data_IF_981220720546
#
_entry.id   IF_981220720546
#
_cell.length_a   1.000
_cell.length_b   1.000
_cell.length_c   1.000
_cell.angle_alpha   90.00
_cell.angle_beta   90.00
_cell.angle_gamma   90.00
#
_symmetry.space_group_name_H-M   'P 1'
#
loop_
_entity.id
_entity.type
_entity.pdbx_description
1 polymer ?
#
# COMPACT_ATOMS: atom_id res chain seq x y z
N UNK A 1 -3.64 -9.26 20.01
CA UNK A 1 -2.35 -9.02 19.64
C UNK A 1 -2.26 -8.57 18.43
N UNK A 2 -2.79 -6.99 18.53
CA UNK A 2 -2.89 -6.60 16.96
C UNK A 2 -1.91 -5.29 17.02
N UNK A 3 -1.15 -5.64 17.41
CA UNK A 3 -0.21 -4.23 18.21
C UNK A 3 0.80 -4.02 17.06
N UNK A 4 1.32 -5.07 16.30
CA UNK A 4 2.86 -4.86 15.01
C UNK A 4 2.42 -3.94 13.95
N UNK A 5 2.61 -2.99 13.90
CA UNK A 5 2.89 -2.42 12.53
C UNK A 5 2.17 -2.97 11.20
N UNK A 6 2.02 -2.60 10.02
CA UNK A 6 1.69 -2.40 8.52
C UNK A 6 3.12 -2.98 8.10
N UNK A 7 3.12 -4.31 7.53
CA UNK A 7 4.21 -4.38 6.63
C UNK A 7 4.30 -3.58 5.53
N UNK A 8 5.07 -2.76 5.60
CA UNK A 8 5.57 -1.81 3.67
C UNK A 8 6.75 -2.49 2.90
N UNK A 9 6.70 -2.32 1.85
CA UNK A 9 8.13 -2.70 1.24
C UNK A 9 7.84 -2.41 -0.24
N UNK A 10 8.89 -1.58 -0.37
CA UNK A 10 8.94 -0.82 -1.88
C UNK A 10 10.11 -1.35 -3.04
N UNK A 11 9.20 -1.63 -4.16
CA UNK A 11 10.23 -1.89 -5.41
C UNK A 11 10.42 -0.82 -6.06
N UNK A 12 11.87 -0.51 -6.72
CA UNK A 12 12.32 0.62 -8.13
C UNK A 12 12.20 -0.50 -8.98
N UNK A 13 11.78 0.62 -10.77
CA UNK A 13 11.94 -0.10 -11.78
C UNK A 13 11.95 0.99 -12.42
N UNK A 14 12.81 0.73 -13.60
CA UNK A 14 13.19 2.18 -14.56
C UNK A 14 11.78 2.39 -15.36
N UNK A 15 11.17 3.69 -15.22
CA UNK A 15 10.15 3.87 -15.88
C UNK A 15 9.87 4.25 -17.42
N UNK A 16 9.22 3.94 -18.16
CA UNK A 16 9.00 4.47 -19.43
C UNK A 16 9.33 5.49 -19.53
N UNK A 17 10.00 5.97 -21.41
CA UNK A 17 10.36 7.39 -21.39
C UNK A 17 8.99 8.40 -21.54
N UNK A 18 8.04 8.08 -22.05
CA UNK A 18 7.23 8.56 -22.96
C UNK A 18 5.76 8.64 -21.87
N UNK A 19 5.37 10.11 -21.22
CA UNK A 19 4.12 10.25 -20.41
C UNK A 19 2.98 9.27 -20.97
N UNK A 20 2.60 9.38 -22.26
CA UNK A 20 1.71 8.63 -22.44
C UNK A 20 1.81 7.09 -22.09
N UNK A 21 2.95 6.49 -21.68
CA UNK A 21 3.45 5.14 -21.34
C UNK A 21 3.23 4.65 -20.29
N UNK A 22 3.66 5.61 -19.41
CA UNK A 22 3.76 5.82 -17.55
C UNK A 22 1.90 5.64 -17.31
N UNK A 23 0.75 6.77 -18.16
CA UNK A 23 -0.41 6.81 -17.97
C UNK A 23 -1.10 5.43 -18.02
N UNK A 24 -0.58 4.85 -19.07
CA UNK A 24 -0.95 3.65 -19.17
C UNK A 24 -1.12 2.53 -18.31
N UNK A 25 0.33 2.27 -18.08
CA UNK A 25 0.91 1.38 -17.23
C UNK A 25 0.03 1.87 -15.42
N UNK A 26 -0.03 3.19 -15.30
CA UNK A 26 -0.63 3.29 -14.02
C UNK A 26 -2.28 3.07 -14.16
N UNK A 27 -3.18 2.38 -15.76
CA UNK A 27 -4.26 2.65 -15.90
C UNK A 27 -4.50 0.59 -15.77
N UNK A 28 -3.38 0.26 -15.84
CA UNK A 28 -3.01 -1.20 -16.32
C UNK A 28 -2.41 -2.23 -14.90
N UNK A 29 -2.17 -1.35 -14.18
CA UNK A 29 -1.99 -1.46 -12.89
C UNK A 29 -3.10 -1.39 -11.90
N UNK A 30 -4.00 -0.21 -12.23
CA UNK A 30 -5.38 -0.31 -11.69
C UNK A 30 -6.26 -1.51 -11.76
N UNK A 31 -6.59 -1.94 -13.41
CA UNK A 31 -7.22 -3.15 -13.84
C UNK A 31 -6.69 -3.94 -13.36
N UNK A 32 -5.54 -4.18 -13.16
CA UNK A 32 -4.63 -5.97 -13.21
C UNK A 32 -5.62 -5.55 -11.14
N UNK A 33 -4.69 -4.79 -10.46
CA UNK A 33 -5.31 -5.24 -9.11
C UNK A 33 -7.00 -5.32 -9.41
N UNK A 34 -7.70 -4.23 -9.77
CA UNK A 34 -9.09 -4.62 -9.54
C UNK A 34 -9.26 -6.04 -9.94
N UNK A 35 -9.01 -6.65 -11.09
CA UNK A 35 -9.10 -8.40 -11.28
C UNK A 35 -8.76 -9.29 -9.94
N UNK A 36 -7.41 -8.77 -9.34
CA UNK A 36 -7.14 -9.78 -8.29
C UNK A 36 -7.60 -9.24 -7.10
N UNK A 37 -8.32 -8.32 -6.73
CA UNK A 37 -9.25 -8.79 -5.81
C UNK A 37 -10.45 -9.23 -5.77
N UNK A 38 -11.27 -9.99 -7.01
CA UNK A 38 -12.26 -10.56 -7.40
C UNK A 38 -11.74 -12.28 -6.74
N UNK A 39 -10.24 -11.82 -7.11
CA UNK A 39 -9.65 -13.55 -6.43
C UNK A 39 -9.17 -13.56 -5.21
N UNK A 40 -8.94 -12.76 -4.58
CA UNK A 40 -8.20 -12.37 -3.12
C UNK A 40 -8.75 -11.19 -2.21
N UNK A 41 -10.30 -11.52 -2.31
CA UNK A 41 -11.47 -10.19 -1.58
C UNK A 41 -10.64 -9.82 0.20
N UNK A 42 -10.17 -10.78 0.72
CA UNK A 42 -9.89 -10.30 2.07
C UNK A 42 -9.00 -9.08 1.95
N UNK A 43 -7.91 -8.70 0.62
CA UNK A 43 -7.52 -7.65 0.49
C UNK A 43 -8.44 -6.48 0.57
N UNK A 44 -9.51 -6.62 -0.27
CA UNK A 44 -10.65 -5.47 0.09
C UNK A 44 -11.79 -4.93 0.84
N UNK A 45 -11.28 -5.93 2.21
CA UNK A 45 -11.92 -6.43 3.39
C UNK A 45 -11.26 -5.45 4.88
N UNK A 46 -11.77 -5.77 6.25
CA UNK A 46 -11.95 -4.89 7.25
C UNK A 46 -11.43 -6.43 8.05
N UNK A 47 -10.27 -5.69 9.51
CA UNK A 47 -10.37 -6.67 10.71
C UNK A 47 -11.97 -6.81 10.99
N UNK A 48 -12.78 -7.76 11.96
CA UNK A 48 -13.71 -7.90 12.36
C UNK A 48 -13.74 -8.88 13.89
N UNK A 49 -13.73 -8.27 15.10
CA UNK A 49 -13.20 -9.03 16.13
C UNK A 49 -15.03 -9.49 16.62
N UNK A 50 -14.90 -10.90 16.94
CA UNK A 50 -15.87 -11.36 17.91
C UNK A 50 -15.30 -11.80 19.32
N UNK A 51 -16.42 -11.69 20.11
CA UNK A 51 -16.21 -11.92 21.28
C UNK A 51 -17.34 -12.92 21.85
N UNK A 52 -16.95 -13.85 22.41
CA UNK A 52 -17.54 -15.27 22.86
C UNK A 52 -18.21 -15.53 23.96
N UNK A 53 -19.19 -16.15 24.27
CA UNK A 53 -19.67 -16.19 25.86
C UNK A 53 -18.35 -16.93 26.84
N UNK A 54 -17.50 -17.64 26.12
CA UNK A 54 -16.61 -18.08 26.71
C UNK A 54 -15.52 -17.51 27.21
N UNK A 55 -15.66 -16.32 26.93
CA UNK A 55 -14.48 -15.45 26.83
C UNK A 55 -13.28 -15.14 26.08
N UNK A 56 -13.52 -15.78 25.01
CA UNK A 56 -12.48 -15.95 23.95
C UNK A 56 -13.09 -15.43 22.35
N UNK A 57 -11.97 -14.90 21.77
CA UNK A 57 -11.92 -13.53 21.28
C UNK A 57 -11.35 -14.42 20.07
N UNK A 58 -12.26 -14.22 18.37
CA UNK A 58 -11.95 -14.46 17.41
C UNK A 58 -11.76 -13.42 16.33
N UNK A 59 -10.54 -13.20 15.66
CA UNK A 59 -10.15 -12.02 14.67
C UNK A 59 -10.48 -12.86 13.18
N UNK A 60 -10.96 -12.17 12.18
CA UNK A 60 -11.18 -12.52 11.05
C UNK A 60 -11.53 -11.59 10.24
N UNK A 61 -11.36 -11.39 8.94
CA UNK A 61 -11.38 -10.32 7.97
C UNK A 61 -12.78 -10.62 7.34
N UNK A 62 -13.21 -9.79 7.38
CA UNK A 62 -14.80 -9.27 6.38
C UNK A 62 -14.77 -8.72 5.45
N UNK A 63 -15.06 -9.79 4.44
CA UNK A 63 -14.23 -9.20 2.81
C UNK A 63 -15.60 -8.39 2.31
N UNK A 64 -15.66 -7.27 3.23
CA UNK A 64 -16.96 -6.48 2.51
C UNK A 64 -16.87 -5.47 1.96
N UNK A 65 -16.14 -5.48 0.67
CA UNK A 65 -15.77 -5.07 -0.82
C UNK A 65 -15.50 -3.48 -0.13
N UNK A 66 -14.99 -3.11 1.34
CA UNK A 66 -14.41 -1.58 0.94
C UNK A 66 -13.51 -1.33 0.31
N UNK A 67 -12.86 -1.91 -0.64
CA UNK A 67 -11.77 -1.86 -1.23
C UNK A 67 -10.38 -1.91 -0.75
N UNK A 68 -9.48 -1.41 -1.99
CA UNK A 68 -7.99 -1.30 -1.80
C UNK A 68 -7.85 0.24 -2.10
N UNK A 69 -6.68 0.78 -1.80
CA UNK A 69 -6.41 2.28 -2.28
C UNK A 69 -5.18 1.64 -3.20
N UNK A 70 -5.05 2.31 -4.69
CA UNK A 70 -3.70 2.64 -5.02
C UNK A 70 -3.86 4.21 -5.54
N UNK A 71 -2.85 4.72 -4.60
CA UNK A 71 -2.43 6.15 -5.03
C UNK A 71 -1.31 6.28 -6.41
N UNK A 72 -1.18 7.32 -7.00
CA UNK A 72 -0.70 7.60 -8.50
C UNK A 72 -0.44 9.11 -8.05
N UNK A 73 1.44 9.86 -7.71
CA UNK A 73 1.92 10.69 -7.55
C UNK A 73 3.40 10.77 -8.31
N UNK A 74 3.81 12.21 -8.39
CA UNK A 74 5.36 12.46 -9.02
C UNK A 74 5.83 13.14 -7.98
N UNK A 75 7.44 12.55 -7.34
CA UNK A 75 7.78 13.27 -6.80
C UNK A 75 9.23 14.07 -7.17
N UNK A 76 8.41 15.30 -7.27
CA UNK A 76 9.29 16.65 -8.02
C UNK A 76 10.71 16.62 -6.83
N UNK A 77 11.53 16.81 -7.80
CA UNK A 77 13.14 17.13 -7.15
C UNK A 77 13.85 15.99 -6.47
N UNK A 78 12.88 14.64 -6.31
CA UNK A 78 13.70 13.65 -5.99
C UNK A 78 14.30 12.77 -6.89
N UNK A 79 15.53 12.29 -6.62
CA UNK A 79 16.00 11.72 -7.70
C UNK A 79 16.25 10.00 -7.35
N UNK A 80 16.46 9.10 -8.42
CA UNK A 80 17.06 7.79 -7.97
C UNK A 80 18.59 7.67 -6.65
N UNK A 81 19.23 8.68 -7.01
CA UNK A 81 20.25 8.49 -6.34
C UNK A 81 19.86 9.35 -4.51
N UNK A 82 18.67 9.65 -4.36
CA UNK A 82 18.66 10.09 -3.45
C UNK A 82 17.82 9.16 -2.37
N UNK A 83 17.33 7.76 -3.38
CA UNK A 83 16.77 6.60 -2.16
C UNK A 83 17.75 5.99 -2.31
N UNK A 84 19.01 5.43 -2.62
CA UNK A 84 20.00 4.60 -2.70
C UNK A 84 20.94 5.23 -1.95
N UNK A 85 21.09 6.51 -0.80
CA UNK A 85 21.56 7.52 0.23
C UNK A 85 22.40 6.79 1.20
N UNK A 86 23.23 5.95 1.27
CA UNK A 86 24.29 5.00 1.77
C UNK A 86 24.31 4.65 3.23
N UNK A 87 23.59 5.76 3.98
CA UNK A 87 23.90 6.22 5.71
C UNK A 87 22.50 5.86 6.12
N UNK A 88 21.30 6.75 5.78
CA UNK A 88 20.15 7.36 6.07
C UNK A 88 18.91 6.97 5.32
N UNK A 89 18.19 6.46 5.24
CA UNK A 89 16.66 6.74 4.82
C UNK A 89 16.39 8.23 5.24
N UNK A 90 16.08 9.07 3.85
CA UNK A 90 15.94 10.22 3.83
C UNK A 90 14.50 10.50 4.18
N UNK A 91 14.21 11.45 5.13
CA UNK A 91 12.47 11.75 5.52
C UNK A 91 11.46 11.63 4.71
N UNK A 92 11.61 11.77 3.65
CA UNK A 92 11.09 11.66 2.06
C UNK A 92 10.77 10.44 2.06
N UNK A 93 11.39 9.04 2.26
CA UNK A 93 10.75 7.90 2.26
C UNK A 93 10.08 7.55 2.83
N UNK A 94 9.29 8.33 3.92
CA UNK A 94 8.29 7.95 4.69
C UNK A 94 6.68 8.15 3.75
N UNK A 95 7.16 9.40 3.13
CA UNK A 95 5.81 9.51 2.00
C UNK A 95 5.37 8.92 1.47
N UNK A 96 6.54 7.53 1.10
CA UNK A 96 5.96 6.52 -0.07
C UNK A 96 5.48 5.52 0.98
N UNK A 97 5.44 5.46 1.77
CA UNK A 97 4.66 4.39 2.76
C UNK A 97 3.98 4.80 3.90
N UNK A 98 2.66 5.30 3.51
CA UNK A 98 1.48 6.35 4.32
C UNK A 98 1.18 5.86 5.24
N UNK A 99 1.31 4.21 5.70
CA UNK A 99 0.77 3.14 6.81
C UNK A 99 1.81 3.46 7.80
N UNK A 100 3.27 3.82 7.86
CA UNK A 100 3.93 4.07 8.84
C UNK A 100 3.65 5.06 9.81
N UNK A 101 3.58 3.50 10.64
CA UNK A 101 2.67 4.34 12.21
C UNK A 101 1.19 3.47 12.54
N UNK A 102 1.01 2.98 11.50
CA UNK A 102 -0.51 2.16 11.86
C UNK A 102 -0.28 1.18 12.26
N UNK A 103 -1.38 0.62 13.17
CA UNK A 103 -0.66 -0.73 13.54
C UNK A 103 -1.98 -1.52 13.28
N UNK A 104 -1.64 -3.03 12.93
CA UNK A 104 -2.85 -3.92 12.90
C UNK A 104 -3.84 -4.03 13.02
N UNK A 105 -4.41 -3.49 13.99
CA UNK A 105 -5.53 -3.24 14.75
C UNK A 105 -6.71 -2.22 14.03
N UNK A 106 -6.04 -1.53 13.50
CA UNK A 106 -6.17 -0.37 12.80
C UNK A 106 -6.81 -0.70 11.47
N UNK A 107 -6.84 -1.92 10.97
CA UNK A 107 -7.21 -3.04 9.97
C UNK A 107 -8.92 -2.92 9.98
N UNK A 108 -9.67 -2.75 11.64
CA UNK A 108 -10.98 -2.89 11.60
C UNK A 108 -11.12 -1.75 10.76
N UNK A 109 -10.91 -0.23 10.69
CA UNK A 109 -10.92 0.74 9.56
C UNK A 109 -10.43 0.78 8.70
N UNK A 110 -9.19 1.08 8.60
CA UNK A 110 -8.36 1.78 7.23
C UNK A 110 -8.04 0.22 6.64
N UNK A 111 -7.95 0.33 5.85
CA UNK A 111 -7.51 -0.59 4.61
C UNK A 111 -6.17 -1.76 4.47
N UNK A 112 -7.09 -2.48 4.26
CA UNK A 112 -5.65 -3.54 4.75
C UNK A 112 -5.03 -4.12 3.38
N UNK A 113 -4.93 -3.08 2.75
CA UNK A 113 -4.08 -3.18 1.32
C UNK A 113 -3.89 -1.88 0.47
N UNK A 114 -2.76 -1.22 0.80
CA UNK A 114 -2.65 0.05 0.11
C UNK A 114 -0.91 0.06 -0.83
N UNK A 115 -1.37 0.45 -2.28
CA UNK A 115 -0.35 0.85 -2.91
C UNK A 115 -0.30 1.75 -3.41
N UNK A 116 1.58 2.30 -3.39
CA UNK A 116 1.82 3.74 -3.86
C UNK A 116 2.62 3.68 -4.76
N UNK A 117 2.23 4.46 -6.21
CA UNK A 117 2.94 4.35 -7.31
C UNK A 117 3.05 6.15 -7.15
N UNK A 118 4.90 5.80 -6.84
CA UNK A 118 5.44 7.37 -7.07
C UNK A 118 6.36 7.65 -8.46
N UNK A 119 6.71 8.25 -9.14
CA UNK A 119 7.48 9.09 -10.05
C UNK A 119 8.49 9.47 -9.52
N UNK A 120 10.01 9.28 -10.05
CA UNK A 120 10.74 10.17 -9.41
C UNK A 120 12.10 10.44 -10.59
N UNK A 121 12.75 11.49 -10.25
CA UNK A 121 13.65 11.89 -11.41
C UNK A 121 14.50 10.72 -11.52
N UNK A 122 14.80 10.80 -13.01
CA UNK A 122 15.72 9.68 -13.38
C UNK A 122 17.13 10.63 -12.96
N UNK A 123 18.62 9.61 -12.77
CA UNK A 123 19.64 10.06 -12.01
C UNK A 123 19.57 11.33 -13.05
#
# INVERSE_FOLDING_TARGET
MLTFGYIQKGLLFTSPSQQQQQQQLVSSLRSSLSRVLDHYPPLAGRLSTAKHDDGSVSISIDCNDQGAELTHFTAHGVFVSDVFSPFYAPEFIRSFFPLSGAINHDGHSALLKKIVICEVNAW
#
